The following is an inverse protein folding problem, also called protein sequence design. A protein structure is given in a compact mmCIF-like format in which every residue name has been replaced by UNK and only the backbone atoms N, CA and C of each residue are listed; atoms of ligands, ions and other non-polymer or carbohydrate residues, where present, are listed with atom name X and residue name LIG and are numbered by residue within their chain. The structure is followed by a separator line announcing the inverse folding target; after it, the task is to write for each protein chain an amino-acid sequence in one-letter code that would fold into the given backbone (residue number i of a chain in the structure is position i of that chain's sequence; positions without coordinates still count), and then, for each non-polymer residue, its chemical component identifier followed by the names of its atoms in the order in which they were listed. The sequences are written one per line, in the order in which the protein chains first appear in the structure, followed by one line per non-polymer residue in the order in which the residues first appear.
data_IF_074106060438
#
_entry.id   IF_074106060438
#
_cell.length_a   1.000
_cell.length_b   1.000
_cell.length_c   1.000
_cell.angle_alpha   90.00
_cell.angle_beta   90.00
_cell.angle_gamma   90.00
#
_symmetry.space_group_name_H-M   'P 1'
#
loop_
_entity.id
_entity.type
_entity.pdbx_description
1 polymer ?
#
# COMPACT_ATOMS: atom_id res chain seq x y z
N UNK A 1 -8.20 9.23 -13.98
CA UNK A 1 -8.14 7.72 -14.32
C UNK A 1 -9.36 7.17 -13.25
N UNK A 2 -10.24 6.84 -13.59
CA UNK A 2 -11.55 6.56 -12.35
C UNK A 2 -11.11 5.42 -11.58
N UNK A 3 -10.99 6.18 -10.36
CA UNK A 3 -11.24 5.52 -8.81
C UNK A 3 -11.79 4.14 -9.10
N UNK A 4 -13.01 4.15 -9.92
CA UNK A 4 -13.59 2.88 -9.77
C UNK A 4 -13.05 1.52 -10.54
N UNK A 5 -11.67 1.93 -11.79
CA UNK A 5 -11.29 1.02 -12.38
C UNK A 5 -10.09 0.31 -11.03
N UNK A 6 -9.49 0.87 -10.00
CA UNK A 6 -8.66 0.30 -9.12
C UNK A 6 -9.56 -0.23 -7.98
N UNK A 7 -10.40 -0.10 -7.57
CA UNK A 7 -11.35 -0.88 -6.53
C UNK A 7 -11.93 -2.62 -7.07
N UNK A 8 -12.52 -2.36 -8.34
CA UNK A 8 -12.59 -3.58 -9.17
C UNK A 8 -11.52 -4.53 -9.16
N UNK A 9 -9.93 -3.87 -9.19
CA UNK A 9 -9.20 -5.03 -9.33
C UNK A 9 -8.72 -5.12 -7.88
N UNK A 10 -9.10 -4.70 -7.10
CA UNK A 10 -8.64 -4.92 -5.66
C UNK A 10 -9.92 -6.32 -5.48
N UNK A 11 -10.85 -5.89 -5.60
CA UNK A 11 -12.21 -6.72 -5.32
C UNK A 11 -11.79 -8.22 -6.14
N UNK A 12 -11.53 -7.86 -7.25
CA UNK A 12 -11.13 -9.13 -7.95
C UNK A 12 -10.30 -10.03 -7.19
N UNK A 13 -8.98 -9.65 -6.73
CA UNK A 13 -8.21 -9.89 -6.46
C UNK A 13 -8.06 -10.61 -4.92
N UNK A 14 -9.41 -10.04 -3.92
CA UNK A 14 -9.80 -9.87 -2.67
C UNK A 14 -10.60 -11.62 -3.00
N UNK A 15 -11.03 -11.94 -4.13
CA UNK A 15 -12.12 -13.16 -4.37
C UNK A 15 -11.31 -14.14 -4.70
N UNK A 16 -9.80 -13.90 -5.46
CA UNK A 16 -9.12 -14.96 -5.32
C UNK A 16 -8.71 -15.70 -3.80
N UNK A 17 -7.97 -14.16 -2.96
CA UNK A 17 -7.61 -14.96 -1.64
C UNK A 17 -8.54 -15.53 -0.96
N UNK A 18 -9.65 -15.33 -0.50
CA UNK A 18 -10.82 -15.76 -0.28
C UNK A 18 -10.84 -17.27 -0.90
N UNK A 19 -10.96 -17.72 -1.92
CA UNK A 19 -11.36 -18.66 -2.66
C UNK A 19 -10.01 -19.80 -2.27
N UNK A 20 -8.58 -19.36 -2.05
CA UNK A 20 -7.54 -20.10 -2.06
C UNK A 20 -7.27 -19.73 -0.43
N UNK A 21 -8.32 -19.61 1.02
CA UNK A 21 -7.82 -19.77 2.21
C UNK A 21 -6.85 -18.89 2.33
N UNK A 22 -6.58 -17.78 1.64
CA UNK A 22 -5.47 -16.70 2.71
C UNK A 22 -5.95 -15.64 2.50
N UNK A 23 -5.60 -15.30 3.87
CA UNK A 23 -6.04 -13.56 4.84
C UNK A 23 -5.73 -12.77 4.21
N UNK A 24 -4.64 -12.14 3.25
CA UNK A 24 -4.15 -11.04 2.51
C UNK A 24 -2.72 -11.17 1.52
N UNK A 25 -2.41 -10.12 0.85
CA UNK A 25 -0.83 -10.35 0.72
C UNK A 25 -0.49 -9.13 0.56
N UNK A 26 0.81 -9.14 0.75
CA UNK A 26 1.84 -8.12 0.58
C UNK A 26 2.48 -7.81 -0.43
N UNK A 27 2.23 -6.46 -1.32
CA UNK A 27 2.57 -6.25 -2.67
C UNK A 27 3.62 -5.70 -2.72
N UNK A 28 5.39 -5.93 -3.31
CA UNK A 28 6.32 -5.21 -2.89
C UNK A 28 6.79 -4.76 -4.55
N UNK A 29 6.13 -5.63 -5.27
CA UNK A 29 6.89 -5.68 -6.84
C UNK A 29 5.92 -4.26 -7.50
N UNK A 30 6.71 -3.04 -7.61
CA UNK A 30 6.59 -2.06 -8.79
C UNK A 30 5.51 -2.13 -9.16
N UNK A 31 5.66 -2.30 -10.30
CA UNK A 31 4.60 -2.82 -11.51
C UNK A 31 2.87 -3.44 -11.14
N UNK A 32 3.16 -4.26 -10.13
CA UNK A 32 1.57 -4.89 -8.92
C UNK A 32 1.64 -3.74 -8.07
N UNK A 33 2.00 -3.11 -7.61
CA UNK A 33 1.71 -1.91 -6.68
C UNK A 33 1.31 -0.64 -7.84
N UNK A 34 1.62 -0.46 -8.65
CA UNK A 34 1.33 0.78 -9.80
C UNK A 34 -0.17 0.19 -10.28
N UNK A 35 -0.08 -1.18 -10.47
CA UNK A 35 -1.64 -1.99 -10.69
C UNK A 35 -2.81 -1.70 -10.42
N UNK A 36 -2.36 -2.00 -8.56
CA UNK A 36 -3.35 -1.94 -7.68
C UNK A 36 -4.12 -0.19 -7.14
N UNK A 37 -2.35 0.65 -7.29
CA UNK A 37 -3.10 1.95 -6.64
C UNK A 37 -2.89 3.26 -7.75
N UNK A 38 -2.49 3.02 -9.04
CA UNK A 38 -2.82 3.75 -10.24
C UNK A 38 -1.37 4.70 -9.68
N UNK A 39 -0.21 4.55 -8.85
CA UNK A 39 0.73 5.69 -8.73
C UNK A 39 1.93 5.17 -8.42
N UNK A 40 2.82 5.48 -9.08
CA UNK A 40 4.45 5.26 -8.93
C UNK A 40 4.67 5.82 -7.76
N UNK A 41 5.33 4.69 -7.06
CA UNK A 41 5.71 4.83 -5.49
C UNK A 41 7.25 4.25 -5.29
N UNK A 42 8.55 4.87 -4.98
CA UNK A 42 9.53 4.36 -4.56
C UNK A 42 9.89 3.69 -4.09
N UNK A 43 9.14 3.01 -2.80
CA UNK A 43 9.22 2.08 -1.69
C UNK A 43 7.59 1.52 -1.81
N UNK A 44 7.20 0.31 -2.69
CA UNK A 44 6.25 0.16 -2.98
C UNK A 44 5.72 -0.60 -1.73
N UNK A 45 4.94 -0.63 -1.22
CA UNK A 45 4.10 -1.53 0.44
C UNK A 45 2.83 -1.57 0.08
N UNK A 46 2.12 -2.73 -0.08
CA UNK A 46 0.63 -2.79 -0.50
C UNK A 46 0.18 -3.99 0.29
N UNK A 47 -0.62 -3.89 1.39
CA UNK A 47 -1.51 -4.68 2.28
C UNK A 47 -2.57 -4.94 1.36
N UNK A 48 -3.08 -5.94 0.71
CA UNK A 48 -4.61 -6.58 0.44
C UNK A 48 -5.08 -7.14 1.34
N UNK A 49 -6.20 -6.96 2.10
CA UNK A 49 -6.72 -8.01 3.22
C UNK A 49 -7.75 -8.54 1.77
N UNK A 50 -8.28 -10.61 2.22
CA UNK A 50 -9.16 -11.02 1.71
C UNK A 50 -10.56 -10.35 2.14
N UNK A 51 -10.74 -9.33 2.50
CA UNK A 51 -11.74 -8.41 2.76
C UNK A 51 -11.47 -7.28 3.61
N UNK A 52 -12.19 -5.67 3.27
CA UNK A 52 -11.92 -4.48 4.06
C UNK A 52 -10.91 -3.70 2.95
N UNK A 53 -10.42 -2.64 3.14
CA UNK A 53 -10.06 -1.57 2.43
C UNK A 53 -8.21 -1.78 2.08
N UNK A 54 -7.72 -1.99 1.31
CA UNK A 54 -6.07 -2.04 1.41
C UNK A 54 -5.50 -0.61 1.52
N UNK A 55 -4.39 -1.58 2.01
CA UNK A 55 -3.64 -0.28 2.90
C UNK A 55 -1.77 0.04 2.51
N UNK A 56 -1.74 1.18 2.31
CA UNK A 56 -0.35 1.57 1.28
C UNK A 56 0.60 1.76 2.86
N UNK A 57 1.86 1.28 2.89
CA UNK A 57 2.73 1.78 3.95
C UNK A 57 3.50 2.67 3.36
N UNK A 58 4.03 3.54 4.26
CA UNK A 58 4.92 5.26 2.95
C UNK A 58 5.93 5.42 4.42
N UNK A 59 6.73 5.95 3.93
CA UNK A 59 7.73 6.43 5.19
C UNK A 59 7.38 7.81 5.63
N UNK A 60 7.32 7.98 6.99
CA UNK A 60 7.31 9.09 7.45
C UNK A 60 7.30 10.35 7.07
N UNK A 61 5.96 11.54 6.95
CA UNK A 61 5.88 12.22 5.54
C UNK A 61 5.75 12.42 4.61
N UNK A 62 5.33 11.12 4.07
CA UNK A 62 4.98 10.95 2.97
C UNK A 62 3.53 10.52 2.41
N UNK A 63 2.53 10.44 4.07
CA UNK A 63 0.99 9.65 3.93
C UNK A 63 0.05 10.90 2.82
N UNK A 64 0.55 12.26 3.47
CA UNK A 64 -0.29 13.51 2.82
C UNK A 64 0.15 13.42 0.91
N UNK A 65 1.19 13.58 0.54
CA UNK A 65 1.66 13.38 -1.08
C UNK A 65 0.95 11.84 -1.28
N UNK A 66 1.25 11.20 -0.69
CA UNK A 66 0.55 9.47 -1.00
C UNK A 66 -1.02 9.42 -1.72
N UNK A 67 -1.95 9.97 -0.54
CA UNK A 67 -3.44 10.38 -0.55
C UNK A 67 -3.91 11.41 -1.77
N UNK A 68 -2.92 12.19 -2.00
CA UNK A 68 -3.16 13.69 -3.09
C UNK A 68 -2.81 12.80 -4.51
N UNK A 69 -2.32 11.55 -4.45
CA UNK A 69 -2.08 10.59 -5.86
C UNK A 69 -2.68 9.45 -5.83
N UNK A 70 -3.25 9.07 -5.50
CA UNK A 70 -3.53 7.84 -4.79
C UNK A 70 -5.09 7.93 -4.96
N UNK A 71 -5.86 6.17 -5.12
CA UNK A 71 -6.99 6.55 -4.24
C UNK A 71 -7.43 6.03 -3.20
N UNK A 72 -5.96 5.39 -2.44
CA UNK A 72 -6.06 4.69 -1.50
C UNK A 72 -6.32 5.54 0.20
N UNK A 73 -7.50 5.64 0.76
CA UNK A 73 -7.00 5.96 1.85
C UNK A 73 -6.72 5.55 3.14
N UNK A 74 -6.58 4.41 3.80
CA UNK A 74 -5.57 4.00 4.39
C UNK A 74 -4.69 3.71 3.84
N UNK A 75 -3.35 4.81 4.47
CA UNK A 75 -1.93 5.19 4.44
C UNK A 75 -1.25 5.37 5.50
N UNK A 76 -0.90 4.11 6.36
CA UNK A 76 -0.08 4.12 7.27
C UNK A 76 1.29 4.26 7.36
N UNK A 77 1.77 5.69 7.89
CA UNK A 77 3.26 5.95 7.88
C UNK A 77 4.45 4.67 8.48
N UNK A 78 5.23 4.28 8.42
CA UNK A 78 6.21 3.81 9.09
C UNK A 78 7.84 4.78 8.97
N UNK A 79 8.53 4.54 10.33
CA UNK A 79 9.82 5.15 10.73
C UNK A 79 10.85 3.98 10.78
N UNK A 80 11.50 3.37 9.84
CA UNK A 80 12.61 2.56 10.08
C UNK A 80 13.28 3.68 11.28
N UNK A 81 14.21 2.24 11.91
CA UNK A 81 14.50 2.79 13.07
C UNK A 81 16.03 3.49 12.87
N UNK A 82 16.29 3.81 11.71
CA UNK A 82 17.37 4.48 11.41
C UNK A 82 17.61 6.18 12.43
N UNK A 83 16.27 6.53 12.62
CA UNK A 83 16.41 7.63 13.88
C UNK A 83 16.71 7.17 15.01
N UNK A 84 16.89 6.19 15.43
CA UNK A 84 17.08 5.49 16.96
C UNK A 84 18.90 5.87 16.58
N UNK A 85 19.37 5.13 14.75
CA UNK A 85 21.03 5.63 15.05
C UNK A 85 21.40 6.80 14.81
N UNK A 86 20.38 7.94 14.42
CA UNK A 86 20.75 9.59 14.87
C UNK A 86 21.35 9.90 16.05
N UNK A 87 20.51 9.39 17.42
CA UNK A 87 20.40 9.32 18.56
C UNK A 87 21.79 8.75 18.99
N UNK A 88 22.46 8.00 18.63
CA UNK A 88 23.68 7.26 18.91
C UNK A 88 25.04 7.76 18.33
N UNK A 89 25.02 9.20 18.29
CA UNK A 89 26.39 9.16 17.33
C UNK A 89 26.17 10.49 18.77
N UNK A 90 27.63 10.70 19.15
CA UNK A 90 27.79 11.76 19.89
C UNK A 90 28.38 13.20 19.30
#
# INVERSE_FOLDING_TARGET
MERRIFERRVERFQELLRREGIDGAVIRTLSTFVYFTGTKWLRPALLVPQDGEPTVIVAKGEAGLFKQRSWIENVVEFQKTEDLMANVTI
#
